data_IF_162932452468
#
_entry.id   IF_162932452468
#
_cell.length_a   1.000
_cell.length_b   1.000
_cell.length_c   1.000
_cell.angle_alpha   90.00
_cell.angle_beta   90.00
_cell.angle_gamma   90.00
#
_symmetry.space_group_name_H-M   'P 1'
#
loop_
_entity.id
_entity.type
_entity.pdbx_description
1 polymer ?
#
# COMPACT_ATOMS: atom_id res chain seq x y z
N UNK A 1 -4.76 14.82 -49.79
CA UNK A 1 -5.75 14.90 -48.73
C UNK A 1 -5.67 13.53 -48.09
N UNK A 2 -5.98 12.10 -48.48
CA UNK A 2 -5.78 10.87 -48.31
C UNK A 2 -4.38 10.25 -46.70
N UNK A 3 -3.43 11.07 -47.26
CA UNK A 3 -2.29 11.04 -46.45
C UNK A 3 -1.87 11.42 -45.03
N UNK A 4 -2.68 12.28 -45.15
CA UNK A 4 -3.14 13.50 -43.57
C UNK A 4 -4.12 12.70 -42.65
N UNK A 5 -4.83 11.63 -43.05
CA UNK A 5 -6.01 11.26 -43.17
C UNK A 5 -5.49 10.18 -41.91
N UNK A 6 -4.42 9.11 -42.63
CA UNK A 6 -4.35 8.30 -41.82
C UNK A 6 -2.84 8.65 -41.10
N UNK A 7 -2.22 9.44 -40.75
CA UNK A 7 -1.17 10.60 -40.24
C UNK A 7 -2.16 10.53 -38.75
N UNK A 8 -3.34 11.50 -38.83
CA UNK A 8 -4.48 11.54 -37.66
C UNK A 8 -4.82 10.53 -37.50
N UNK A 9 -5.32 9.54 -37.60
CA UNK A 9 -5.34 8.14 -37.19
C UNK A 9 -4.67 7.70 -36.02
N UNK A 10 -3.02 7.27 -36.67
CA UNK A 10 -1.71 6.69 -36.23
C UNK A 10 -1.85 7.51 -34.62
N UNK A 11 -1.78 9.07 -34.90
CA UNK A 11 -1.52 9.82 -33.80
C UNK A 11 -2.99 9.80 -32.49
N UNK A 12 -4.04 9.45 -33.32
CA UNK A 12 -5.04 8.86 -31.86
C UNK A 12 -4.63 7.92 -31.03
N UNK A 13 -4.72 6.46 -32.54
CA UNK A 13 -4.12 5.52 -31.58
C UNK A 13 -3.23 5.56 -30.67
N UNK A 14 -2.49 6.23 -30.69
CA UNK A 14 -1.10 6.73 -29.34
C UNK A 14 -1.71 7.07 -28.48
N UNK A 15 -2.65 7.58 -28.25
CA UNK A 15 -3.45 7.69 -26.55
C UNK A 15 -4.33 7.29 -26.31
N UNK A 16 -4.43 5.79 -26.62
CA UNK A 16 -5.38 4.55 -26.19
C UNK A 16 -4.43 3.70 -25.40
N UNK A 17 -3.11 4.19 -24.87
CA UNK A 17 -2.09 3.38 -24.26
C UNK A 17 -2.82 2.93 -22.87
N UNK A 18 -3.47 1.80 -22.34
CA UNK A 18 -3.93 1.69 -21.16
C UNK A 18 -3.18 2.28 -20.07
N UNK A 19 -3.57 3.41 -19.39
CA UNK A 19 -2.60 4.43 -18.06
C UNK A 19 -2.85 3.01 -16.69
N UNK A 20 -2.15 2.40 -16.93
CA UNK A 20 -1.92 1.43 -16.19
C UNK A 20 -1.90 2.23 -14.93
N UNK A 21 -2.50 2.54 -13.80
CA UNK A 21 -2.50 3.14 -12.18
C UNK A 21 -2.59 2.24 -11.12
N UNK A 22 -1.52 2.22 -10.43
CA UNK A 22 -1.54 1.17 -8.76
C UNK A 22 -2.51 2.26 -8.53
N UNK A 23 -3.50 1.30 -7.37
CA UNK A 23 -4.42 1.66 -6.66
C UNK A 23 -4.60 2.01 -5.56
N UNK A 24 -4.72 3.43 -4.70
CA UNK A 24 -4.43 3.69 -3.46
C UNK A 24 -5.56 3.70 -2.75
N UNK A 25 -5.74 2.83 -1.80
CA UNK A 25 -6.60 2.76 -0.80
C UNK A 25 -6.54 3.28 0.30
N UNK A 26 -7.46 4.24 1.20
CA UNK A 26 -7.35 4.70 2.24
C UNK A 26 -8.38 4.20 3.69
N UNK A 27 -7.66 2.81 4.83
CA UNK A 27 -8.64 2.40 4.89
C UNK A 27 -8.85 2.33 6.48
N UNK A 28 -9.92 2.29 7.48
CA UNK A 28 -10.01 1.48 8.45
C UNK A 28 -9.88 0.57 9.08
N UNK A 29 -8.62 0.05 9.81
CA UNK A 29 -8.63 -1.39 10.01
C UNK A 29 -8.38 -1.73 11.54
N UNK A 30 -9.51 -2.23 11.85
CA UNK A 30 -9.89 -2.72 13.40
C UNK A 30 -8.74 -3.42 14.00
N UNK A 31 -7.92 -3.01 15.07
CA UNK A 31 -7.31 -3.94 15.90
C UNK A 31 -8.08 -4.19 17.22
N UNK A 32 -8.37 -6.04 17.25
CA UNK A 32 -8.76 -6.38 18.71
C UNK A 32 -8.37 -6.10 19.15
N UNK A 33 -7.33 -6.10 19.46
CA UNK A 33 -6.04 -6.25 20.74
C UNK A 33 -5.98 -4.68 21.50
N UNK A 34 -6.14 -3.53 20.54
CA UNK A 34 -6.39 -2.42 21.23
C UNK A 34 -7.91 -1.78 21.01
N UNK A 35 -8.97 -2.27 20.73
CA UNK A 35 -9.91 -2.20 20.47
C UNK A 35 -10.63 -0.93 20.10
N UNK A 36 -9.85 -0.40 18.93
CA UNK A 36 -10.05 0.94 18.35
C UNK A 36 -9.91 0.42 16.42
N UNK A 37 -10.21 1.68 15.79
CA UNK A 37 -9.58 1.48 14.31
C UNK A 37 -8.47 2.26 13.96
N UNK A 38 -7.36 1.75 13.19
CA UNK A 38 -6.28 2.30 12.60
C UNK A 38 -6.19 2.41 11.36
N UNK A 39 -5.98 4.04 10.73
CA UNK A 39 -5.86 4.09 9.88
C UNK A 39 -5.04 3.55 8.96
N UNK A 40 -4.99 3.16 7.41
CA UNK A 40 -4.01 2.01 6.68
C UNK A 40 -4.30 2.88 5.36
N UNK A 41 -2.99 3.31 4.79
CA UNK A 41 -2.70 3.79 2.94
C UNK A 41 -2.14 2.43 2.76
N UNK A 42 -3.27 1.78 1.62
CA UNK A 42 -2.48 1.05 0.67
C UNK A 42 -2.17 0.99 -0.39
N UNK A 43 -1.26 1.06 -0.84
CA UNK A 43 -1.06 1.05 -2.58
C UNK A 43 -0.87 -0.37 -3.33
N UNK A 44 -1.54 -0.60 -4.18
CA UNK A 44 -1.85 -1.90 -4.75
C UNK A 44 -1.65 -1.71 -6.13
N UNK A 45 -0.25 -2.28 -7.11
CA UNK A 45 -0.20 -2.69 -8.29
C UNK A 45 -1.21 -2.53 -9.06
N UNK A 46 -1.33 -2.52 -10.31
CA UNK A 46 -2.11 -2.52 -11.36
C UNK A 46 -2.06 -4.23 -11.51
N UNK A 47 -0.97 -4.83 -11.24
CA UNK A 47 -0.57 -6.48 -11.38
C UNK A 47 -1.46 -7.22 -10.10
N UNK A 48 -1.63 -6.72 -9.27
CA UNK A 48 -2.94 -7.56 -8.23
C UNK A 48 -4.10 -7.14 -8.13
N UNK A 49 -4.56 -6.24 -9.48
CA UNK A 49 -6.14 -5.91 -9.28
C UNK A 49 -6.73 -6.87 -10.94
N UNK A 50 -8.25 -6.99 -10.69
CA UNK A 50 -8.77 -7.55 -11.59
C UNK A 50 -8.98 -9.44 -11.52
N UNK A 51 -9.47 -9.46 -12.87
CA UNK A 51 -9.88 -10.95 -12.68
C UNK A 51 -8.21 -11.35 -12.61
N UNK A 52 -7.28 -11.30 -13.37
CA UNK A 52 -6.30 -11.87 -13.72
C UNK A 52 -4.97 -11.03 -12.62
N UNK A 53 -5.37 -10.90 -11.49
CA UNK A 53 -4.72 -10.61 -10.73
C UNK A 53 -3.42 -11.90 -10.06
N UNK A 54 -2.32 -10.84 -9.59
CA UNK A 54 -1.48 -12.33 -9.65
C UNK A 54 -0.65 -11.70 -7.92
N UNK A 55 -0.23 -13.06 -7.53
CA UNK A 55 0.37 -12.50 -6.03
C UNK A 55 1.32 -11.21 -6.00
N UNK A 56 1.15 -11.03 -5.44
CA UNK A 56 2.83 -9.58 -5.03
C UNK A 56 3.11 -9.48 -3.60
N UNK A 57 4.08 -9.41 -3.40
CA UNK A 57 4.89 -9.43 -2.10
C UNK A 57 4.48 -7.61 -1.67
N UNK A 58 4.29 -7.99 0.04
CA UNK A 58 4.24 -6.55 0.60
C UNK A 58 5.02 -6.04 1.22
N UNK A 59 5.43 -4.98 1.51
CA UNK A 59 5.82 -3.94 1.49
C UNK A 59 5.61 -3.10 2.92
N UNK A 60 5.86 -3.17 4.46
CA UNK A 60 5.18 -2.41 5.13
C UNK A 60 6.12 -1.42 5.86
N UNK A 61 5.67 0.18 5.22
CA UNK A 61 5.84 1.20 5.35
C UNK A 61 5.90 1.65 7.01
N UNK A 62 6.89 2.16 7.43
CA UNK A 62 6.18 2.82 9.12
C UNK A 62 6.99 3.75 9.39
N UNK A 63 5.81 4.86 9.05
CA UNK A 63 6.64 6.44 9.66
C UNK A 63 7.29 6.75 10.55
N UNK A 64 7.88 7.91 10.81
CA UNK A 64 8.38 8.46 11.90
C UNK A 64 7.52 9.24 12.87
N UNK A 65 7.86 9.70 14.18
CA UNK A 65 7.37 10.27 15.05
C UNK A 65 6.60 11.29 14.07
N UNK A 66 5.33 11.86 14.53
CA UNK A 66 4.80 12.84 14.42
C UNK A 66 4.13 12.67 12.99
N UNK A 67 4.20 11.25 12.36
CA UNK A 67 3.94 11.33 10.88
C UNK A 67 2.63 10.61 11.39
N UNK A 68 1.69 10.02 10.10
CA UNK A 68 0.55 9.50 9.54
C UNK A 68 0.88 8.58 8.59
N UNK A 69 -0.52 7.68 8.29
CA UNK A 69 -0.76 6.88 7.46
C UNK A 69 -0.12 7.67 5.94
N UNK A 70 -0.75 8.63 5.61
CA UNK A 70 -0.32 9.03 4.00
C UNK A 70 1.10 9.69 3.87
N UNK A 71 2.28 9.90 5.07
CA UNK A 71 3.12 10.48 5.48
C UNK A 71 4.70 9.80 3.85
N UNK A 72 3.89 8.53 3.51
CA UNK A 72 4.67 7.61 2.64
C UNK A 72 4.84 8.32 0.93
N UNK A 73 3.55 8.33 1.02
CA UNK A 73 2.47 9.01 -0.29
C UNK A 73 2.42 10.38 -0.34
N UNK A 74 2.99 11.30 0.61
CA UNK A 74 3.19 12.53 0.76
C UNK A 74 5.03 12.91 0.53
N UNK A 75 5.75 12.02 1.35
CA UNK A 75 7.27 12.30 0.47
C UNK A 75 7.91 11.49 -0.52
N UNK A 76 7.13 10.37 -1.16
CA UNK A 76 7.49 10.04 -2.28
C UNK A 76 5.89 9.84 -2.97
N UNK A 77 5.54 10.73 -4.00
CA UNK A 77 4.28 10.79 -4.41
C UNK A 77 4.41 10.10 -5.92
N UNK A 78 5.57 9.71 -6.13
CA UNK A 78 5.49 8.31 -7.74
C UNK A 78 5.79 7.12 -6.33
N UNK A 79 5.28 7.33 -5.42
CA UNK A 79 4.87 5.45 -4.86
C UNK A 79 4.04 4.51 -5.50
N UNK A 80 3.04 4.66 -6.02
CA UNK A 80 2.36 4.34 -6.68
C UNK A 80 2.88 4.04 -8.01
N UNK A 81 3.57 4.38 -8.89
CA UNK A 81 4.51 4.67 -9.82
C UNK A 81 5.42 3.04 -9.48
N UNK A 82 6.25 3.35 -8.76
CA UNK A 82 6.80 2.34 -8.00
C UNK A 82 5.83 1.50 -7.52
N UNK A 83 4.99 0.75 -7.51
CA UNK A 83 4.33 0.07 -6.76
C UNK A 83 4.48 -1.15 -7.86
N UNK A 84 3.50 -0.41 -9.19
CA UNK A 84 3.52 -1.15 -10.61
C UNK A 84 4.62 -1.46 -11.36
N UNK A 85 5.71 -0.53 -11.51
CA UNK A 85 7.09 -0.68 -11.52
C UNK A 85 7.51 -2.02 -11.45
N UNK A 86 7.54 -2.44 -9.83
CA UNK A 86 7.86 -3.32 -9.06
C UNK A 86 7.24 -4.70 -8.49
N UNK A 87 5.69 -4.46 -8.80
CA UNK A 87 4.77 -5.07 -8.79
C UNK A 87 4.76 -5.64 -7.35
N UNK A 88 4.80 -4.47 -6.30
CA UNK A 88 4.86 -4.54 -5.13
C UNK A 88 3.59 -3.65 -4.74
N UNK A 89 3.19 -4.91 -3.33
CA UNK A 89 1.92 -4.23 -2.66
C UNK A 89 2.69 -3.17 -1.42
N UNK A 90 2.52 -2.19 -1.10
CA UNK A 90 2.76 -0.89 0.19
C UNK A 90 1.86 -0.90 0.55
N UNK A 91 2.04 -1.53 1.85
CA UNK A 91 0.88 -1.12 3.36
C UNK A 91 1.56 0.45 4.00
N UNK A 92 0.98 1.30 4.75
CA UNK A 92 1.45 2.23 5.27
C UNK A 92 0.11 2.16 6.58
N UNK A 93 0.58 1.87 7.74
CA UNK A 93 -0.20 2.10 8.84
C UNK A 93 0.11 2.88 9.44
N UNK A 94 -0.69 4.08 10.37
CA UNK A 94 -0.73 5.15 11.17
C UNK A 94 -0.12 4.46 12.32
N UNK A 95 1.21 4.61 12.78
CA UNK A 95 1.38 4.28 14.07
C UNK A 95 1.20 5.00 15.05
N UNK A 96 0.70 6.37 14.95
CA UNK A 96 0.81 7.26 15.94
C UNK A 96 2.06 7.60 16.26
N UNK A 97 2.34 8.18 18.04
CA UNK A 97 3.55 8.00 18.66
C UNK A 97 4.32 6.51 19.04
N UNK A 98 3.25 6.00 18.99
CA UNK A 98 3.59 4.75 19.54
C UNK A 98 5.50 4.06 19.70
N UNK A 99 6.20 4.75 18.90
CA UNK A 99 7.28 3.23 18.45
C UNK A 99 7.27 1.72 18.14
N UNK A 100 5.98 1.91 17.41
CA UNK A 100 5.39 0.98 17.13
C UNK A 100 6.04 -0.73 17.57
N UNK A 101 5.26 -0.19 19.26
CA UNK A 101 6.00 -1.16 20.63
C UNK A 101 4.44 -1.43 21.55
N UNK A 102 4.11 -2.76 21.93
CA UNK A 102 3.45 -2.71 22.72
C UNK A 102 3.46 -2.44 24.25
N UNK A 103 2.77 -1.14 25.08
CA UNK A 103 3.09 -0.80 25.98
C UNK A 103 2.66 -1.85 27.15
N UNK A 104 3.09 -2.08 28.11
CA UNK A 104 2.56 -3.09 29.28
C UNK A 104 1.69 -2.58 30.05
N UNK A 105 1.65 -1.17 29.95
CA UNK A 105 0.59 -0.28 30.88
C UNK A 105 -0.62 -0.02 30.28
N UNK A 106 -0.29 -0.25 29.02
CA UNK A 106 -1.62 1.08 28.85
C UNK A 106 -1.98 0.36 27.12
N UNK A 107 -2.89 -1.01 27.36
CA UNK A 107 -3.48 -1.90 26.16
C UNK A 107 -3.76 -1.31 25.32
N UNK A 108 -4.24 0.07 24.83
CA UNK A 108 -5.09 0.85 23.89
C UNK A 108 -3.70 1.25 22.78
N UNK A 109 -2.18 0.77 23.31
CA UNK A 109 -0.96 0.81 22.90
C UNK A 109 -0.20 -0.56 22.58
N UNK A 110 -0.87 -1.41 21.55
CA UNK A 110 -0.18 -2.45 21.05
C UNK A 110 -0.23 -2.74 19.62
N UNK A 111 0.63 -1.49 19.33
CA UNK A 111 1.25 -1.68 18.10
C UNK A 111 1.88 -2.14 17.52
N UNK A 112 3.05 -2.97 18.17
CA UNK A 112 3.75 -4.48 17.66
C UNK A 112 2.78 -5.60 17.08
N UNK A 113 1.51 -5.88 18.08
CA UNK A 113 0.97 -6.69 17.66
C UNK A 113 0.17 -6.49 16.59
N UNK A 114 -0.72 -5.26 16.36
CA UNK A 114 -1.23 -4.63 15.42
C UNK A 114 -0.31 -4.96 13.98
N UNK A 115 0.64 -4.32 14.18
CA UNK A 115 1.67 -4.41 12.45
C UNK A 115 2.17 -6.02 12.15
N UNK A 116 2.91 -6.14 13.11
CA UNK A 116 2.73 -7.99 13.18
C UNK A 116 2.41 -9.01 12.97
N UNK A 117 0.71 -8.84 13.45
CA UNK A 117 -0.10 -9.89 13.12
C UNK A 117 -1.12 -9.49 12.78
N UNK A 118 -2.02 -8.58 13.34
CA UNK A 118 -3.44 -8.46 13.17
C UNK A 118 -3.55 -7.86 11.47
N UNK A 119 -2.47 -6.54 11.37
CA UNK A 119 -2.59 -5.59 9.97
C UNK A 119 -2.27 -6.83 9.13
N UNK A 120 -1.20 -7.98 9.17
CA UNK A 120 -0.84 -8.75 8.26
C UNK A 120 -1.84 -9.53 7.68
N UNK A 121 -2.69 -10.29 8.74
CA UNK A 121 -3.89 -11.17 8.34
C UNK A 121 -4.94 -10.67 8.01
N UNK A 122 -4.88 -9.04 7.93
CA UNK A 122 -6.00 -8.65 7.30
C UNK A 122 -5.90 -7.72 5.82
N UNK A 123 -4.63 -7.95 5.67
CA UNK A 123 -3.60 -7.28 4.47
C UNK A 123 -3.93 -8.80 3.06
N UNK A 124 -3.23 -9.81 4.33
CA UNK A 124 -3.43 -11.19 3.34
C UNK A 124 -5.00 -11.44 2.92
N UNK A 125 -6.08 -11.33 3.55
CA UNK A 125 -7.27 -11.42 3.53
C UNK A 125 -7.71 -10.74 2.58
N UNK A 126 -7.90 -9.68 2.21
CA UNK A 126 -8.28 -8.53 1.59
C UNK A 126 -7.46 -7.97 0.23
N UNK A 127 -6.22 -8.08 0.03
CA UNK A 127 -5.41 -8.24 -0.97
C UNK A 127 -4.96 -9.41 -2.24
N UNK A 128 -4.14 -9.29 -2.77
CA UNK A 128 -3.64 -10.54 -3.65
C UNK A 128 -2.55 -10.38 -3.22
N UNK A 129 -1.57 -10.67 -1.98
CA UNK A 129 -0.09 -11.25 -1.45
C UNK A 129 0.38 -12.18 -1.50
N UNK A 130 1.53 -12.27 -1.50
CA UNK A 130 2.04 -13.71 -1.50
C UNK A 130 1.85 -13.98 0.06
N UNK A 131 1.46 -14.32 0.66
CA UNK A 131 0.92 -14.62 2.20
C UNK A 131 1.98 -15.28 3.16
N UNK A 132 2.67 -15.37 2.53
CA UNK A 132 3.86 -16.20 3.20
C UNK A 132 5.27 -15.13 4.02
N UNK A 133 6.33 -15.39 4.81
CA UNK A 133 7.20 -15.01 5.33
C UNK A 133 7.87 -14.34 4.17
N UNK A 134 8.51 -14.55 2.94
CA UNK A 134 9.33 -14.41 1.96
C UNK A 134 8.56 -13.44 1.31
N UNK A 135 7.43 -13.62 0.84
CA UNK A 135 6.76 -12.38 -0.16
C UNK A 135 6.61 -11.04 0.68
N UNK A 136 7.05 -11.06 2.38
CA UNK A 136 6.60 -9.85 3.18
C UNK A 136 8.26 -8.85 3.54
N UNK A 137 8.07 -7.80 3.23
CA UNK A 137 9.11 -6.85 4.13
C UNK A 137 8.91 -5.65 5.18
N UNK A 138 9.29 -5.42 5.88
CA UNK A 138 8.94 -4.18 6.57
C UNK A 138 10.18 -2.98 6.88
N UNK A 139 10.08 -1.67 6.44
CA UNK A 139 10.69 -0.66 6.84
C UNK A 139 10.29 0.41 7.30
N UNK A 140 11.38 1.25 7.91
CA UNK A 140 10.87 2.77 8.56
C UNK A 140 11.98 3.68 8.30
N UNK A 141 11.07 4.98 8.78
CA UNK A 141 11.78 6.50 8.92
C UNK A 141 11.89 6.97 10.16
N UNK A 142 12.88 6.60 10.76
CA UNK A 142 13.08 7.52 12.33
C UNK A 142 12.68 6.55 13.48
N UNK A 143 11.34 6.47 14.04
CA UNK A 143 10.93 5.86 14.69
C UNK A 143 10.36 4.52 14.30
#
# INVERSE_FOLDING_TARGET
MKKNRLLLIALLLVWLAPSFAARVDTLLVKSPSMNKEIKVVVVTPDAALGKKAVSCPAVYLLHGFGGHAKTWIEIKPNLPQIADEKGIIFVCPDGSTSWYWDSPKDSSFRYETFVSSELVKYIDGHYKTIADRKGRAITGLSM
#
